data_IF_548753957456
#
_entry.id   IF_548753957456
#
_cell.length_a   1.000
_cell.length_b   1.000
_cell.length_c   1.000
_cell.angle_alpha   90.00
_cell.angle_beta   90.00
_cell.angle_gamma   90.00
#
_symmetry.space_group_name_H-M   'P 1'
#
loop_
_entity.id
_entity.type
_entity.pdbx_description
1 polymer ?
#
# COMPACT_ATOMS: atom_id res chain seq x y z
N UNK A 1 18.35 -5.35 -37.00
CA UNK A 1 17.55 -5.47 -35.46
C UNK A 1 18.19 -4.84 -34.23
N UNK A 2 18.05 -3.86 -34.02
CA UNK A 2 18.22 -3.04 -32.85
C UNK A 2 17.51 -2.69 -31.74
N UNK A 3 17.77 -3.58 -30.96
CA UNK A 3 17.48 -3.80 -29.30
C UNK A 3 17.19 -2.31 -28.71
N UNK A 4 16.35 -2.12 -28.45
CA UNK A 4 15.51 -0.53 -27.73
C UNK A 4 15.52 -1.35 -26.32
N UNK A 5 16.51 -1.11 -25.61
CA UNK A 5 17.16 -0.59 -23.99
C UNK A 5 15.68 0.60 -23.56
N UNK A 6 14.22 -0.21 -22.69
CA UNK A 6 13.99 0.99 -22.58
C UNK A 6 14.32 1.02 -20.67
N UNK A 7 14.68 2.34 -20.52
CA UNK A 7 15.41 2.59 -19.28
C UNK A 7 13.98 2.77 -17.90
N UNK A 8 13.86 1.63 -17.48
CA UNK A 8 12.95 1.91 -16.11
C UNK A 8 13.60 2.37 -14.65
N UNK A 9 13.03 3.71 -14.95
CA UNK A 9 13.57 4.49 -14.00
C UNK A 9 12.54 3.88 -13.06
N UNK A 10 12.75 3.47 -11.62
CA UNK A 10 12.26 2.83 -10.22
C UNK A 10 11.85 3.99 -9.46
N UNK A 11 10.62 4.92 -9.61
CA UNK A 11 9.86 5.74 -9.21
C UNK A 11 9.32 5.02 -7.90
N UNK A 12 9.79 5.01 -6.44
CA UNK A 12 9.08 5.13 -5.46
C UNK A 12 7.99 6.04 -5.48
N UNK A 13 6.32 5.46 -5.94
CA UNK A 13 5.01 6.45 -5.64
C UNK A 13 4.89 6.50 -3.74
N UNK A 14 5.64 7.56 -2.78
CA UNK A 14 5.46 7.46 -1.66
C UNK A 14 4.15 8.60 -1.76
N UNK A 15 3.50 8.22 -1.34
CA UNK A 15 2.14 8.58 -1.16
C UNK A 15 2.37 10.18 -0.26
N UNK A 16 2.80 11.40 -0.99
CA UNK A 16 3.21 12.48 -0.35
C UNK A 16 1.95 13.26 -0.37
N UNK A 17 1.40 13.16 1.11
CA UNK A 17 -0.30 13.77 0.64
C UNK A 17 0.63 15.69 0.80
N UNK A 18 0.03 16.44 -0.19
CA UNK A 18 0.07 17.90 0.08
C UNK A 18 -0.95 18.48 1.21
N UNK A 19 -0.32 18.95 2.10
CA UNK A 19 -0.83 20.02 3.13
C UNK A 19 -1.02 21.17 2.33
N UNK A 20 -2.63 21.24 1.57
CA UNK A 20 -2.66 22.84 1.40
C UNK A 20 -2.85 23.51 2.60
N UNK A 21 -1.73 24.01 2.14
CA UNK A 21 -1.87 25.64 3.13
C UNK A 21 -3.26 26.62 2.92
N UNK A 22 -4.25 26.74 3.73
CA UNK A 22 -4.93 27.99 3.97
C UNK A 22 -4.75 29.12 5.15
N UNK A 23 -3.57 29.71 5.23
CA UNK A 23 -3.47 30.84 5.73
C UNK A 23 -4.83 31.73 6.05
N UNK A 24 -5.33 31.96 6.49
CA UNK A 24 -6.26 33.14 7.06
C UNK A 24 -5.80 33.66 8.75
N UNK A 25 -5.61 34.83 8.33
CA UNK A 25 -4.83 35.50 9.73
C UNK A 25 -5.84 35.44 10.87
N UNK A 26 -5.49 35.42 12.26
CA UNK A 26 -5.80 36.53 13.25
C UNK A 26 -4.87 36.75 13.88
N UNK A 27 -4.14 37.74 14.01
CA UNK A 27 -3.25 38.45 14.80
C UNK A 27 -3.22 38.44 16.67
N UNK A 28 -2.05 38.03 17.30
CA UNK A 28 -2.24 38.58 18.46
C UNK A 28 -2.22 39.83 19.08
N UNK A 29 -2.89 40.30 19.96
CA UNK A 29 -2.93 41.67 20.64
C UNK A 29 -3.32 41.84 22.09
N UNK A 30 -2.44 41.45 23.01
CA UNK A 30 -2.71 42.16 24.17
C UNK A 30 -1.29 41.97 24.75
N UNK A 31 -0.93 43.29 25.30
CA UNK A 31 -0.40 43.06 26.71
C UNK A 31 -0.60 44.23 27.45
N UNK A 32 -0.60 44.73 28.52
CA UNK A 32 0.53 44.45 29.47
C UNK A 32 0.64 44.28 31.04
N UNK A 33 1.15 43.55 32.14
CA UNK A 33 1.11 44.25 33.01
C UNK A 33 1.78 43.29 34.15
N UNK A 34 2.97 43.60 35.38
CA UNK A 34 3.71 43.03 36.00
C UNK A 34 3.20 43.34 37.24
N UNK A 35 4.04 42.82 38.34
CA UNK A 35 5.11 42.43 38.89
C UNK A 35 5.99 41.43 40.25
N UNK A 36 6.93 41.40 40.01
CA UNK A 36 7.57 41.10 41.21
C UNK A 36 7.73 39.76 41.45
N UNK A 37 9.03 38.78 41.82
CA UNK A 37 8.79 37.92 42.47
C UNK A 37 10.53 37.44 41.88
N UNK A 38 11.65 38.05 43.13
CA UNK A 38 13.10 37.87 42.95
C UNK A 38 13.61 36.43 42.72
N UNK A 39 14.80 36.42 42.01
CA UNK A 39 15.63 35.11 41.85
C UNK A 39 16.33 35.24 43.41
N UNK A 40 16.87 34.29 43.94
CA UNK A 40 18.47 33.96 44.61
C UNK A 40 18.89 32.81 43.15
N UNK A 41 20.41 33.43 42.81
CA UNK A 41 21.34 32.54 42.19
C UNK A 41 21.73 31.20 42.45
N UNK A 42 21.45 30.02 41.71
CA UNK A 42 22.65 28.81 42.54
C UNK A 42 23.11 29.03 41.03
N UNK A 43 24.79 28.51 41.60
CA UNK A 43 26.39 28.38 40.50
C UNK A 43 26.08 27.87 39.32
N UNK A 44 26.81 28.01 38.62
CA UNK A 44 26.78 26.88 37.29
C UNK A 44 28.00 25.33 37.80
N UNK A 45 27.05 24.75 38.36
CA UNK A 45 27.46 22.94 38.37
C UNK A 45 27.41 22.81 37.05
N UNK A 46 28.51 22.26 36.46
CA UNK A 46 28.64 21.46 35.01
C UNK A 46 27.91 20.13 35.95
N UNK A 47 27.27 19.63 35.00
CA UNK A 47 26.41 18.27 35.08
C UNK A 47 27.53 17.29 34.14
N UNK A 48 28.26 16.43 35.01
CA UNK A 48 29.27 15.97 33.57
C UNK A 48 27.90 14.93 32.83
N UNK A 49 28.16 14.77 32.11
CA UNK A 49 27.32 14.26 30.87
C UNK A 49 28.34 13.10 30.66
N UNK A 50 28.47 12.05 31.95
CA UNK A 50 28.78 10.51 31.27
C UNK A 50 27.69 9.69 30.88
N UNK A 51 27.69 8.83 29.99
CA UNK A 51 26.47 8.50 29.05
C UNK A 51 26.03 7.22 30.68
N UNK A 52 24.61 7.11 30.25
CA UNK A 52 23.62 6.03 31.07
C UNK A 52 24.92 4.98 31.29
N UNK A 53 24.70 4.09 32.30
CA UNK A 53 25.40 2.83 32.14
C UNK A 53 24.94 2.16 31.07
N UNK A 54 25.89 1.17 29.93
CA UNK A 54 25.00 0.28 29.27
C UNK A 54 24.34 -1.01 30.29
N UNK A 55 24.31 -1.35 31.04
CA UNK A 55 23.62 -2.21 32.05
C UNK A 55 21.77 -1.44 32.33
N UNK A 56 21.66 -0.26 32.15
CA UNK A 56 20.40 0.47 32.08
C UNK A 56 19.37 0.13 30.68
N UNK A 57 20.37 -0.12 29.70
CA UNK A 57 19.92 -0.87 28.07
C UNK A 57 19.50 -1.88 28.16
N UNK A 58 19.75 -2.75 29.27
CA UNK A 58 19.55 -4.54 29.38
C UNK A 58 18.25 -4.89 29.77
N UNK A 59 17.38 -3.78 30.34
CA UNK A 59 15.65 -4.15 30.69
C UNK A 59 14.95 -3.46 30.25
N UNK A 60 14.22 -3.33 28.74
CA UNK A 60 13.02 -2.68 28.64
C UNK A 60 12.06 -3.79 29.39
N UNK A 61 11.27 -2.56 29.89
CA UNK A 61 10.21 -3.21 30.40
C UNK A 61 9.20 -3.91 29.56
N UNK A 62 9.35 -5.03 29.56
CA UNK A 62 8.53 -6.34 28.71
C UNK A 62 6.60 -5.63 29.12
N UNK A 63 5.94 -5.02 27.58
CA UNK A 63 4.54 -5.15 28.16
C UNK A 63 3.53 -6.47 28.34
N UNK A 64 2.80 -6.54 28.95
CA UNK A 64 1.87 -7.82 28.60
C UNK A 64 1.67 -8.33 27.05
N UNK A 65 1.04 -7.49 25.98
CA UNK A 65 1.45 -7.80 24.97
C UNK A 65 2.88 -8.74 24.29
N UNK A 66 4.39 -7.67 24.98
CA UNK A 66 5.50 -8.64 24.62
C UNK A 66 5.96 -9.77 25.09
N UNK A 67 4.91 -10.38 26.30
CA UNK A 67 5.42 -11.53 26.63
C UNK A 67 4.16 -12.22 26.37
N UNK A 68 3.53 -11.86 25.48
CA UNK A 68 2.06 -13.07 24.59
C UNK A 68 3.06 -13.29 23.58
N UNK A 69 3.64 -12.16 22.69
CA UNK A 69 4.15 -12.34 21.39
C UNK A 69 5.75 -13.36 22.02
N UNK A 70 6.17 -13.31 22.88
CA UNK A 70 7.64 -13.69 23.15
C UNK A 70 6.87 -15.67 23.59
N UNK A 71 5.90 -15.54 23.87
CA UNK A 71 5.08 -16.72 24.42
C UNK A 71 5.09 -17.72 22.91
N UNK A 72 4.04 -17.24 21.96
CA UNK A 72 4.19 -17.17 20.30
C UNK A 72 5.39 -17.54 19.62
N UNK A 73 6.06 -17.17 19.46
CA UNK A 73 7.46 -16.54 18.79
C UNK A 73 8.70 -16.34 19.40
N UNK A 74 9.76 -16.86 19.93
CA UNK A 74 10.54 -16.18 20.25
C UNK A 74 11.62 -15.86 19.29
N UNK A 75 12.99 -14.76 19.68
CA UNK A 75 13.34 -14.07 18.61
C UNK A 75 14.65 -15.76 18.13
N UNK A 76 14.99 -16.54 18.81
CA UNK A 76 15.69 -18.03 18.00
C UNK A 76 14.28 -18.51 17.36
N UNK A 77 13.31 -18.50 17.44
CA UNK A 77 12.47 -19.05 16.80
C UNK A 77 12.99 -18.24 15.11
N UNK A 78 12.56 -17.01 15.43
CA UNK A 78 12.69 -16.65 14.01
C UNK A 78 13.81 -17.14 13.60
N UNK A 79 15.32 -16.87 14.42
CA UNK A 79 16.69 -17.57 13.59
C UNK A 79 16.97 -18.23 12.93
N UNK A 80 16.13 -19.71 13.90
CA UNK A 80 16.62 -21.16 13.35
C UNK A 80 15.36 -21.41 12.50
N UNK A 81 14.09 -20.59 12.01
CA UNK A 81 13.09 -20.58 11.00
C UNK A 81 13.87 -20.14 9.94
N UNK A 82 14.60 -18.84 9.84
CA UNK A 82 15.35 -18.20 8.56
C UNK A 82 16.93 -19.11 8.22
N UNK A 83 17.25 -19.45 9.37
CA UNK A 83 18.63 -20.84 8.88
C UNK A 83 18.29 -21.71 8.39
N UNK A 84 16.82 -22.55 8.79
CA UNK A 84 15.97 -23.78 8.26
C UNK A 84 16.39 -22.97 6.96
N UNK A 85 15.60 -22.07 6.59
CA UNK A 85 15.61 -21.75 5.21
C UNK A 85 16.23 -21.07 4.09
N UNK A 86 17.51 -20.84 4.79
CA UNK A 86 18.55 -20.32 4.15
C UNK A 86 19.32 -22.08 3.22
N UNK A 87 19.15 -22.92 4.25
CA UNK A 87 19.57 -24.15 4.32
C UNK A 87 18.97 -25.46 2.84
N UNK A 88 17.20 -25.03 3.14
CA UNK A 88 16.54 -25.82 2.75
C UNK A 88 16.54 -25.47 1.11
N UNK A 89 17.03 -24.69 0.46
CA UNK A 89 16.88 -23.32 -0.73
C UNK A 89 15.66 -23.18 -0.87
N UNK A 90 15.14 -22.49 -2.47
CA UNK A 90 13.90 -22.61 -2.45
C UNK A 90 13.00 -23.39 -2.31
N UNK A 91 11.76 -23.26 -1.40
CA UNK A 91 11.02 -24.01 -1.51
C UNK A 91 9.92 -23.36 -1.81
N UNK A 92 9.88 -22.94 -3.24
CA UNK A 92 8.91 -22.72 -4.48
C UNK A 92 7.45 -23.57 -4.60
N UNK A 93 6.44 -23.14 -4.42
CA UNK A 93 5.64 -23.94 -4.23
C UNK A 93 4.58 -23.20 -5.44
N UNK A 94 3.98 -23.91 -6.14
CA UNK A 94 3.24 -23.43 -7.54
C UNK A 94 1.66 -22.97 -6.41
N UNK A 95 1.01 -22.05 -6.87
CA UNK A 95 -0.50 -21.91 -6.58
C UNK A 95 -1.10 -21.84 -7.52
N UNK A 96 -2.18 -22.52 -7.92
CA UNK A 96 -3.10 -22.36 -9.35
C UNK A 96 -4.26 -21.26 -9.15
N UNK A 97 -4.02 -20.09 -9.84
CA UNK A 97 -5.23 -18.83 -9.30
C UNK A 97 -6.68 -19.59 -10.29
N UNK A 98 -7.69 -19.31 -9.16
CA UNK A 98 -9.01 -19.41 -10.13
C UNK A 98 -9.46 -18.30 -10.67
N UNK A 99 -10.03 -17.88 -11.65
CA UNK A 99 -10.64 -16.75 -12.63
C UNK A 99 -12.63 -16.86 -12.07
N UNK A 100 -12.54 -16.20 -11.20
CA UNK A 100 -13.86 -16.21 -10.86
C UNK A 100 -14.74 -15.25 -12.22
N UNK A 101 -14.35 -14.43 -13.27
CA UNK A 101 -14.83 -13.95 -14.03
C UNK A 101 -13.74 -13.61 -15.12
N UNK A 102 -14.78 -13.58 -16.39
CA UNK A 102 -13.77 -12.82 -17.23
C UNK A 102 -14.70 -12.09 -18.17
N UNK A 103 -14.12 -11.33 -18.69
CA UNK A 103 -15.30 -9.85 -19.32
C UNK A 103 -14.36 -10.16 -20.84
N UNK A 104 -15.59 -9.17 -21.98
CA UNK A 104 -15.24 -8.96 -23.17
C UNK A 104 -14.02 -7.68 -22.95
N UNK A 105 -13.15 -7.48 -23.70
CA UNK A 105 -12.22 -6.22 -24.09
C UNK A 105 -12.99 -4.98 -24.47
N UNK A 106 -13.22 -3.86 -23.42
CA UNK A 106 -13.61 -2.96 -24.09
C UNK A 106 -13.06 -1.86 -25.15
N UNK A 107 -13.48 -0.54 -25.58
CA UNK A 107 -13.52 0.51 -26.75
C UNK A 107 -11.90 1.01 -25.80
N UNK A 108 -10.36 0.98 -26.63
CA UNK A 108 -9.71 2.48 -25.90
C UNK A 108 -10.60 3.64 -25.43
N UNK A 109 -10.44 4.18 -24.12
CA UNK A 109 -10.67 5.32 -24.15
C UNK A 109 -9.61 6.61 -24.22
N UNK A 110 -8.23 6.31 -24.38
CA UNK A 110 -7.32 6.90 -24.92
C UNK A 110 -6.30 6.45 -25.77
N UNK A 111 -5.03 7.38 -26.51
CA UNK A 111 -3.91 6.68 -27.14
C UNK A 111 -2.95 7.19 -26.23
N UNK A 112 -1.95 6.17 -25.49
CA UNK A 112 -0.50 6.93 -25.28
C UNK A 112 0.27 7.43 -26.18
N UNK A 113 0.76 8.61 -25.77
CA UNK A 113 1.58 9.03 -27.32
C UNK A 113 3.25 8.82 -26.57
N UNK A 114 3.95 8.83 -27.31
CA UNK A 114 4.91 8.07 -27.37
C UNK A 114 5.98 8.98 -26.74
N UNK A 115 6.92 8.39 -25.51
CA UNK A 115 8.07 9.24 -24.41
C UNK A 115 6.91 9.99 -23.43
N UNK A 116 5.56 9.53 -23.46
CA UNK A 116 4.93 10.14 -22.39
C UNK A 116 4.89 9.14 -21.36
N UNK A 117 4.71 9.62 -19.44
CA UNK A 117 4.25 9.21 -18.60
C UNK A 117 3.42 9.16 -18.02
N UNK A 118 2.08 8.40 -18.05
CA UNK A 118 0.84 7.99 -17.51
C UNK A 118 0.71 7.37 -15.98
N UNK A 119 0.07 7.96 -15.27
CA UNK A 119 0.11 7.47 -13.36
C UNK A 119 -1.18 6.73 -13.74
N UNK A 120 -1.29 5.54 -13.16
CA UNK A 120 -2.51 5.04 -12.89
C UNK A 120 -2.88 5.17 -11.47
N UNK A 121 -4.23 5.37 -10.89
CA UNK A 121 -5.10 5.27 -9.53
C UNK A 121 -6.64 4.50 -9.76
N UNK A 122 -6.17 3.52 -8.75
CA UNK A 122 -7.55 3.20 -8.58
C UNK A 122 -8.29 4.20 -7.70
N UNK A 123 -9.66 4.15 -7.76
CA UNK A 123 -10.29 5.14 -6.57
C UNK A 123 -11.36 4.42 -6.01
N UNK A 124 -11.39 3.84 -4.68
CA UNK A 124 -12.36 3.33 -3.89
C UNK A 124 -13.08 4.06 -3.30
N UNK A 125 -14.48 3.52 -2.73
CA UNK A 125 -15.70 3.96 -2.34
C UNK A 125 -15.62 4.25 -0.88
N UNK A 126 -14.19 4.25 -0.32
CA UNK A 126 -13.72 4.15 1.41
C UNK A 126 -13.20 5.28 0.85
N UNK A 127 -13.44 6.80 1.85
CA UNK A 127 -12.77 8.11 1.91
C UNK A 127 -11.63 7.29 3.41
N UNK A 128 -10.37 7.47 3.24
CA UNK A 128 -10.06 7.03 4.39
C UNK A 128 -10.00 6.75 6.09
N UNK A 129 -10.18 5.25 5.92
CA UNK A 129 -10.16 4.90 7.54
C UNK A 129 -9.41 5.73 8.56
N UNK A 130 -8.96 6.90 8.76
CA UNK A 130 -8.86 7.57 9.47
C UNK A 130 -10.02 9.18 9.68
N UNK A 131 -10.60 9.03 8.77
CA UNK A 131 -11.96 10.21 8.96
C UNK A 131 -12.61 10.25 9.42
N UNK A 132 -12.16 9.62 10.54
CA UNK A 132 -13.74 9.58 11.53
C UNK A 132 -13.84 11.39 12.11
N UNK A 133 -15.96 11.63 11.94
CA UNK A 133 -15.99 12.65 11.83
C UNK A 133 -16.02 13.67 10.23
N UNK A 134 -16.04 13.00 9.51
CA UNK A 134 -16.10 13.92 8.24
C UNK A 134 -16.87 12.96 7.65
N UNK A 135 -18.27 14.01 6.91
CA UNK A 135 -18.68 13.35 5.76
C UNK A 135 -18.47 13.40 4.61
N UNK A 136 -18.16 12.11 4.95
CA UNK A 136 -17.55 11.26 3.65
C UNK A 136 -18.65 10.66 2.61
N UNK A 137 -18.53 11.48 1.08
CA UNK A 137 -19.63 10.45 0.24
C UNK A 137 -18.91 9.88 -0.09
N UNK A 138 -19.77 8.50 0.17
CA UNK A 138 -18.97 7.57 -0.42
C UNK A 138 -19.34 7.14 -2.23
N UNK A 139 -17.83 7.06 -2.97
CA UNK A 139 -18.35 6.55 -4.48
C UNK A 139 -19.49 5.49 -4.82
N UNK A 140 -19.87 5.35 -5.54
CA UNK A 140 -21.00 4.59 -6.06
C UNK A 140 -20.68 3.48 -6.25
N UNK A 141 -19.10 3.57 -7.29
CA UNK A 141 -18.36 2.91 -8.31
C UNK A 141 -17.10 2.44 -7.82
N UNK A 142 -15.85 1.74 -8.33
CA UNK A 142 -15.03 1.89 -7.84
C UNK A 142 -15.09 2.69 -9.46
N UNK A 143 -12.98 3.54 -9.75
CA UNK A 143 -12.66 3.68 -11.09
C UNK A 143 -11.60 3.17 -11.27
N UNK A 144 -10.98 3.30 -12.21
CA UNK A 144 -9.57 3.01 -12.45
C UNK A 144 -9.50 4.53 -13.35
N UNK A 145 -8.53 5.17 -12.87
CA UNK A 145 -7.63 6.82 -13.65
C UNK A 145 -7.11 6.52 -14.29
N UNK A 146 -6.66 7.32 -15.39
CA UNK A 146 -5.19 7.61 -15.75
C UNK A 146 -5.12 9.04 -15.84
N UNK A 147 -3.67 9.46 -15.54
CA UNK A 147 -3.55 10.81 -15.97
C UNK A 147 -1.94 10.96 -16.67
N UNK A 148 -2.06 12.03 -17.42
CA UNK A 148 -0.19 12.47 -17.61
C UNK A 148 0.07 12.95 -16.43
N UNK A 149 1.69 12.28 -16.33
CA UNK A 149 2.23 12.54 -15.19
C UNK A 149 2.97 13.88 -15.60
N UNK A 150 3.21 14.80 -16.05
CA UNK A 150 4.09 15.59 -16.92
C UNK A 150 2.83 16.97 -16.42
N UNK A 151 1.74 16.98 -17.05
CA UNK A 151 0.68 17.84 -16.47
C UNK A 151 -0.15 17.47 -15.59
N UNK A 152 -0.12 16.87 -14.50
CA UNK A 152 -0.76 16.12 -13.32
C UNK A 152 -2.65 16.06 -13.72
N UNK A 153 -2.66 16.12 -14.84
CA UNK A 153 -4.02 16.20 -15.17
C UNK A 153 -5.01 14.29 -15.44
N UNK A 154 -5.76 14.43 -15.60
CA UNK A 154 -6.68 13.08 -15.28
C UNK A 154 -7.18 13.85 -16.53
N UNK A 155 -6.46 12.56 -17.75
CA UNK A 155 -6.97 12.16 -19.44
C UNK A 155 -8.40 10.98 -19.55
N UNK A 156 -8.70 10.15 -18.61
CA UNK A 156 -9.46 9.32 -18.66
C UNK A 156 -9.98 8.82 -17.43
N UNK A 157 -11.25 8.17 -17.54
CA UNK A 157 -11.65 6.96 -17.02
C UNK A 157 -12.00 5.87 -16.91
N UNK A 158 -12.37 4.74 -16.46
CA UNK A 158 -13.24 3.80 -16.38
C UNK A 158 -14.02 3.53 -14.84
N UNK A 159 -15.53 3.70 -15.00
CA UNK A 159 -16.20 3.03 -13.88
C UNK A 159 -16.54 1.59 -13.96
N UNK A 160 -15.96 0.79 -12.88
CA UNK A 160 -16.82 -0.17 -12.67
C UNK A 160 -18.05 -0.65 -12.41
N UNK A 161 -18.58 -1.58 -12.68
CA UNK A 161 -19.94 -2.47 -12.62
C UNK A 161 -20.05 -2.24 -11.06
N UNK A 162 -21.26 -1.99 -10.27
CA UNK A 162 -21.24 -1.42 -8.93
C UNK A 162 -21.23 -3.38 -8.07
N UNK A 163 -21.70 -3.66 -8.67
CA UNK A 163 -21.17 -5.68 -7.96
C UNK A 163 -19.70 -5.88 -8.45
N UNK A 164 -19.15 -5.06 -9.01
CA UNK A 164 -17.69 -5.20 -8.90
C UNK A 164 -16.84 -4.41 -7.92
N UNK A 165 -17.81 -4.09 -7.05
CA UNK A 165 -17.02 -3.00 -6.11
C UNK A 165 -16.29 -3.56 -4.99
N UNK A 166 -15.06 -2.74 -4.43
CA UNK A 166 -14.19 -3.10 -4.00
C UNK A 166 -13.55 -2.12 -3.27
N UNK A 167 -12.99 -2.39 -1.72
CA UNK A 167 -12.42 -1.53 -1.38
C UNK A 167 -10.78 -1.44 -1.73
N UNK A 168 -10.56 -0.97 -2.09
CA UNK A 168 -9.55 -0.88 -3.30
C UNK A 168 -8.43 -0.53 -1.79
N UNK A 169 -6.95 -1.18 -2.03
CA UNK A 169 -6.24 -1.18 -1.25
C UNK A 169 -4.68 -1.19 -2.23
N UNK A 170 -4.22 -1.31 -3.41
CA UNK A 170 -3.57 -0.79 -4.15
C UNK A 170 -3.60 -0.81 -5.46
N UNK A 171 -3.02 0.01 -6.11
CA UNK A 171 -2.98 -0.04 -7.47
C UNK A 171 -1.33 -0.46 -8.27
N UNK A 172 -1.80 -1.87 -8.69
CA UNK A 172 -0.19 -2.35 -9.64
C UNK A 172 -0.69 -2.43 -11.00
N UNK A 173 0.43 -1.59 -11.76
CA UNK A 173 0.47 -2.14 -13.29
C UNK A 173 1.33 -3.02 -13.50
N UNK A 174 0.98 -4.05 -14.47
CA UNK A 174 2.19 -4.79 -15.25
C UNK A 174 3.24 -4.10 -15.93
N UNK A 175 4.34 -5.04 -15.64
CA UNK A 175 5.45 -4.52 -15.72
C UNK A 175 5.09 -3.80 -17.93
N UNK A 176 4.87 -4.60 -18.81
CA UNK A 176 4.56 -4.08 -19.64
C UNK A 176 3.25 -2.82 -20.06
N UNK A 177 2.89 -2.46 -18.99
CA UNK A 177 1.65 -1.36 -19.10
C UNK A 177 0.80 -2.12 -19.49
N UNK A 178 0.16 -3.22 -19.71
CA UNK A 178 -0.85 -3.86 -20.60
C UNK A 178 -2.05 -3.81 -19.88
N UNK A 179 -2.22 -3.86 -18.43
CA UNK A 179 -2.52 -4.20 -17.03
C UNK A 179 -2.77 -3.41 -16.13
N UNK A 180 -3.92 -2.93 -15.27
CA UNK A 180 -3.81 -2.34 -13.59
C UNK A 180 -4.77 -3.41 -12.83
N UNK A 181 -3.67 -3.44 -11.84
CA UNK A 181 -4.12 -4.34 -11.44
C UNK A 181 -5.21 -3.86 -10.02
N UNK A 182 -6.26 -4.17 -9.80
CA UNK A 182 -7.14 -3.31 -8.08
C UNK A 182 -6.94 -4.67 -7.04
N UNK A 183 -6.08 -4.58 -6.15
CA UNK A 183 -5.84 -5.47 -5.24
C UNK A 183 -6.60 -4.67 -3.82
N UNK A 184 -7.76 -5.59 -3.86
CA UNK A 184 -8.65 -4.68 -2.25
C UNK A 184 -9.81 -5.99 -2.15
N UNK A 185 -10.43 -5.92 -0.55
CA UNK A 185 -11.48 -7.02 -0.73
C UNK A 185 -12.90 -6.52 -1.45
N UNK A 186 -13.60 -7.52 -2.29
CA UNK A 186 -14.65 -7.07 -2.57
C UNK A 186 -15.80 -6.84 -1.76
N UNK A 187 -16.45 -5.78 -1.74
CA UNK A 187 -17.13 -4.97 -0.80
C UNK A 187 -18.79 -5.79 -0.50
N UNK A 188 -19.20 -7.26 -1.02
CA UNK A 188 -20.37 -8.03 -0.44
C UNK A 188 -19.99 -8.24 0.96
N UNK A 189 -19.36 -7.59 1.69
CA UNK A 189 -18.80 -8.12 2.82
C UNK A 189 -18.84 -7.35 3.62
N UNK A 190 -20.39 -7.09 4.67
CA UNK A 190 -20.45 -5.60 5.65
C UNK A 190 -19.93 -5.48 5.78
N UNK A 191 -18.65 -6.39 6.48
CA UNK A 191 -17.25 -6.04 7.65
C UNK A 191 -16.81 -7.09 7.29
N UNK A 192 -15.44 -7.10 6.59
CA UNK A 192 -14.48 -7.82 5.66
C UNK A 192 -13.46 -7.79 7.08
N UNK A 193 -13.05 -9.20 7.73
CA UNK A 193 -12.39 -9.83 8.39
C UNK A 193 -10.77 -9.79 7.81
N UNK A 194 -9.70 -10.02 8.77
CA UNK A 194 -8.68 -10.22 8.08
C UNK A 194 -8.69 -11.77 7.36
N UNK A 195 -9.41 -12.24 7.35
CA UNK A 195 -9.42 -13.98 6.83
C UNK A 195 -10.00 -13.81 5.41
N UNK A 196 -11.20 -12.86 5.25
CA UNK A 196 -11.88 -12.40 3.95
C UNK A 196 -11.22 -12.86 2.60
N UNK A 197 -11.06 -13.62 2.11
CA UNK A 197 -10.80 -13.85 0.87
C UNK A 197 -11.07 -12.50 -0.19
N UNK A 198 -9.74 -11.91 -1.30
CA UNK A 198 -10.30 -11.01 -2.10
C UNK A 198 -9.90 -11.61 -3.35
N UNK A 199 -10.56 -11.12 -4.71
CA UNK A 199 -10.31 -11.20 -5.47
C UNK A 199 -9.44 -10.00 -6.12
N UNK A 200 -8.45 -10.01 -6.86
CA UNK A 200 -8.01 -9.29 -7.71
C UNK A 200 -8.80 -8.81 -9.49
N UNK A 201 -8.93 -7.15 -9.21
CA UNK A 201 -9.63 -7.51 -11.04
C UNK A 201 -8.42 -7.11 -11.53
N UNK A 202 -8.44 -7.32 -12.70
CA UNK A 202 -7.16 -7.68 -13.95
C UNK A 202 -8.30 -6.64 -14.89
N UNK A 203 -7.89 -5.47 -15.07
CA UNK A 203 -8.49 -4.16 -15.76
C UNK A 203 -7.44 -3.74 -17.16
N UNK A 204 -7.74 -3.98 -18.21
CA UNK A 204 -7.28 -3.08 -19.56
C UNK A 204 -6.59 -1.86 -19.16
N UNK A 205 -5.42 -1.68 -19.74
CA UNK A 205 -4.83 0.16 -19.05
C UNK A 205 -5.36 0.91 -20.12
N UNK A 206 -5.79 0.32 -21.23
CA UNK A 206 -6.56 1.34 -22.53
C UNK A 206 -7.70 1.87 -22.42
N UNK A 207 -8.48 0.88 -22.31
CA UNK A 207 -10.28 0.37 -22.19
C UNK A 207 -10.28 0.88 -20.37
N UNK A 208 -9.84 1.03 -19.41
CA UNK A 208 -9.65 1.04 -18.14
C UNK A 208 -11.20 0.25 -18.14
N UNK A 209 -11.01 -1.03 -18.19
CA UNK A 209 -12.34 -1.89 -17.93
C UNK A 209 -11.69 -3.36 -17.77
N UNK A 210 -12.53 -3.91 -16.91
CA UNK A 210 -12.16 -5.33 -16.14
C UNK A 210 -12.31 -6.21 -17.30
N UNK A 211 -11.18 -7.13 -17.61
CA UNK A 211 -10.71 -8.35 -18.07
C UNK A 211 -11.01 -9.38 -17.81
N UNK A 212 -10.58 -9.92 -16.27
CA UNK A 212 -10.68 -10.60 -15.37
C UNK A 212 -10.51 -10.25 -13.96
N UNK A 213 -11.23 -11.22 -13.11
CA UNK A 213 -11.70 -11.61 -11.42
C UNK A 213 -10.46 -12.51 -11.39
N UNK A 214 -9.47 -12.65 -10.77
CA UNK A 214 -8.47 -14.17 -9.93
C UNK A 214 -9.07 -13.77 -8.70
N UNK A 215 -9.15 -14.96 -8.11
CA UNK A 215 -8.79 -15.37 -6.25
C UNK A 215 -7.46 -16.11 -6.67
N UNK A 216 -6.50 -16.07 -5.34
CA UNK A 216 -5.50 -16.58 -5.21
C UNK A 216 -5.12 -16.93 -3.79
N UNK A 217 -6.30 -17.84 -3.49
CA UNK A 217 -6.08 -18.37 -2.07
C UNK A 217 -5.93 -17.85 -0.76
N UNK A 218 -6.02 -16.30 -0.55
CA UNK A 218 -5.61 -15.39 0.39
C UNK A 218 -6.24 -14.48 0.06
N UNK A 219 -6.04 -13.04 1.25
CA UNK A 219 -6.57 -11.61 1.34
C UNK A 219 -4.81 -10.99 0.82
N UNK A 220 -4.95 -10.59 -0.42
CA UNK A 220 -3.91 -10.07 -1.36
C UNK A 220 -3.76 -8.49 -0.79
N UNK A 221 -2.67 -7.99 -0.46
CA UNK A 221 -2.20 -6.64 -0.11
C UNK A 221 -1.75 -5.69 -1.11
N UNK A 222 -0.34 -5.92 -1.31
CA UNK A 222 0.34 -4.87 -1.70
C UNK A 222 0.87 -5.34 -3.37
N UNK A 223 0.74 -4.96 -4.48
CA UNK A 223 1.99 -5.84 -5.45
C UNK A 223 3.20 -4.92 -5.72
N UNK A 224 3.61 -5.18 -6.57
CA UNK A 224 4.67 -4.22 -7.25
C UNK A 224 5.42 -5.16 -8.34
N UNK A 225 6.03 -4.52 -9.18
CA UNK A 225 6.75 -4.83 -10.28
C UNK A 225 7.55 -5.81 -10.06
N UNK A 226 8.01 -6.91 -10.74
CA UNK A 226 9.51 -7.57 -9.72
C UNK A 226 9.77 -8.58 -11.36
N UNK A 227 11.22 -7.76 -11.99
CA UNK A 227 11.25 -8.56 -13.70
C UNK A 227 10.37 -8.03 -14.39
N UNK A 228 10.40 -8.39 -15.60
CA UNK A 228 9.72 -7.62 -16.78
C UNK A 228 8.19 -8.56 -17.29
N UNK A 229 8.06 -9.87 -16.34
CA UNK A 229 6.77 -10.09 -16.45
C UNK A 229 6.16 -10.81 -15.17
N UNK A 230 6.92 -10.51 -14.08
CA UNK A 230 6.32 -11.01 -12.72
C UNK A 230 6.18 -9.70 -12.24
N UNK A 231 5.02 -10.35 -10.94
CA UNK A 231 4.80 -8.77 -9.69
C UNK A 231 4.73 -9.42 -8.71
N UNK A 232 5.34 -9.16 -7.51
CA UNK A 232 5.50 -9.53 -6.06
C UNK A 232 4.58 -9.08 -5.49
N UNK A 233 3.65 -10.22 -5.05
CA UNK A 233 2.71 -9.67 -4.23
C UNK A 233 2.57 -10.48 -2.80
N UNK A 234 2.36 -9.84 -1.52
CA UNK A 234 2.21 -10.16 -0.50
C UNK A 234 0.10 -9.87 0.22
N UNK A 235 0.28 -10.86 0.86
CA UNK A 235 -1.06 -11.27 1.55
C UNK A 235 -1.36 -10.91 2.64
N UNK A 236 -2.72 -10.36 3.38
CA UNK A 236 -2.66 -9.89 4.99
C UNK A 236 -3.17 -11.56 5.86
N UNK A 237 -3.54 -12.25 4.66
CA UNK A 237 -3.60 -13.53 5.33
C UNK A 237 -3.74 -14.62 4.15
N UNK A 238 -3.53 -16.18 4.50
CA UNK A 238 -3.73 -16.65 3.30
C UNK A 238 -4.60 -18.29 3.82
N UNK A 239 -4.99 -18.63 2.91
CA UNK A 239 -5.62 -20.24 3.02
C UNK A 239 -4.65 -21.27 3.56
N UNK A 240 -4.98 -22.53 4.12
CA UNK A 240 -3.71 -23.09 4.22
C UNK A 240 -2.64 -23.79 3.62
N UNK A 241 -3.57 -23.35 1.87
CA UNK A 241 -2.33 -23.78 0.96
C UNK A 241 -1.90 -22.77 0.15
N UNK A 242 -2.56 -21.90 0.65
CA UNK A 242 -2.31 -20.59 -0.17
C UNK A 242 -0.84 -19.58 0.19
N UNK A 243 -0.47 -18.83 -0.78
CA UNK A 243 1.20 -18.44 -0.65
C UNK A 243 0.93 -17.15 0.49
N UNK A 244 1.88 -16.81 0.99
CA UNK A 244 2.00 -15.96 1.69
C UNK A 244 2.76 -14.55 1.04
N UNK A 245 3.80 -14.90 0.54
CA UNK A 245 4.53 -13.92 -0.68
C UNK A 245 4.67 -14.88 -1.60
N UNK A 246 4.29 -14.11 -3.09
CA UNK A 246 4.53 -14.94 -4.27
C UNK A 246 4.37 -13.85 -5.23
N UNK A 247 5.22 -14.49 -6.38
CA UNK A 247 4.89 -14.34 -7.73
C UNK A 247 4.34 -14.64 -8.44
N UNK A 248 3.17 -13.42 -9.42
CA UNK A 248 2.52 -13.71 -10.04
C UNK A 248 2.74 -13.28 -11.69
N UNK A 249 2.82 -14.37 -12.44
CA UNK A 249 2.98 -14.10 -13.86
C UNK A 249 1.63 -13.47 -14.38
N UNK A 250 2.18 -12.22 -15.05
CA UNK A 250 1.08 -11.23 -16.11
C UNK A 250 0.51 -12.11 -16.97
N UNK A 251 0.99 -13.03 -17.83
CA UNK A 251 0.80 -13.94 -19.03
C UNK A 251 -0.51 -14.81 -18.92
N UNK A 252 0.18 -15.95 -17.99
CA UNK A 252 -0.85 -16.91 -17.92
C UNK A 252 -1.34 -16.89 -16.80
#
# INVERSE_FOLDING_TARGET
>A
MKLMRMLTSVGICLCLQAANGQNEGMGPGMGPGGPGGMAPGMAAGAVPIFPPDLEALEQFPQSERDRIVTGIESFETVLDGWERKSRTGNIMSPYQNEVIAEFEPGEPKFEPQPGKTYFYENTGVMANMFSVGRNVTTAQSNRVVVGDAETKEVIAYGELAPELRTSVHTTVVSPDGRYVYIIGALSAETQPTLLSTTAMVKVDALTLEPVKIVTMGGRLHHGQIFRDNLLLIDTFARADDGLDVFLYDTET
#
